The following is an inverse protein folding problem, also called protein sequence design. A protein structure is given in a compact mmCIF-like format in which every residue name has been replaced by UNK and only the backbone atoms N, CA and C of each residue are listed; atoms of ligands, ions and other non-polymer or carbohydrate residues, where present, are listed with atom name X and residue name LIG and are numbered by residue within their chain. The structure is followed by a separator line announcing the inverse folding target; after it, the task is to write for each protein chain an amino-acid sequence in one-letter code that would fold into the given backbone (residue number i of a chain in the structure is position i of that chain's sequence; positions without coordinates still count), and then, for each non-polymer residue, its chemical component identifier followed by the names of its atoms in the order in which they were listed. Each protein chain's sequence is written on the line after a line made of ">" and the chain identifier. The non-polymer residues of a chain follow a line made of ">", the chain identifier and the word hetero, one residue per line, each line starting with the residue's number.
data_IF_571619480650
#
_entry.id   IF_571619480650
#
_cell.length_a   1.000
_cell.length_b   1.000
_cell.length_c   1.000
_cell.angle_alpha   90.00
_cell.angle_beta   90.00
_cell.angle_gamma   90.00
#
_symmetry.space_group_name_H-M   'P 1'
#
loop_
_entity.id
_entity.type
_entity.pdbx_description
1 polymer ?
2 non-polymer ?
3 non-polymer ?
4 non-polymer ?
5 non-polymer ?
6 water ?
#
# COMPACT_ATOMS: atom_id res chain seq x y z
N UNK A 14 -15.33 -17.94 -13.25
CA UNK A 14 -15.19 -18.41 -11.84
C UNK A 14 -15.15 -17.27 -10.79
N UNK A 15 -14.23 -16.30 -10.87
CA UNK A 15 -13.18 -16.21 -11.90
C UNK A 15 -11.76 -16.07 -11.30
N UNK A 16 -10.92 -17.06 -11.60
CA UNK A 16 -9.49 -17.02 -11.33
C UNK A 16 -9.04 -17.93 -10.19
N UNK A 17 -8.26 -18.96 -10.50
CA UNK A 17 -7.63 -19.77 -9.46
C UNK A 17 -6.81 -18.84 -8.53
N UNK A 18 -6.99 -19.01 -7.22
CA UNK A 18 -6.24 -18.24 -6.24
C UNK A 18 -4.75 -18.53 -6.35
N UNK A 19 -3.93 -17.52 -6.04
CA UNK A 19 -2.50 -17.77 -6.02
C UNK A 19 -2.10 -18.77 -4.92
N UNK A 20 -1.00 -19.46 -5.15
CA UNK A 20 -0.50 -20.48 -4.26
C UNK A 20 0.67 -20.00 -3.38
N UNK A 21 1.12 -18.77 -3.58
CA UNK A 21 2.10 -18.13 -2.70
C UNK A 21 1.72 -16.68 -2.51
N UNK A 22 2.27 -16.04 -1.50
CA UNK A 22 2.10 -14.59 -1.36
C UNK A 22 3.19 -13.90 -2.18
N UNK A 23 2.92 -12.65 -2.57
CA UNK A 23 3.84 -11.90 -3.44
C UNK A 23 5.23 -11.67 -2.83
N UNK A 24 6.27 -11.76 -3.66
CA UNK A 24 7.60 -11.34 -3.27
C UNK A 24 7.70 -9.81 -3.24
N UNK A 25 7.98 -9.24 -2.07
CA UNK A 25 8.14 -7.80 -2.00
C UNK A 25 8.08 -7.16 -0.63
N UNK A 26 8.34 -5.86 -0.61
CA UNK A 26 8.17 -5.07 0.59
C UNK A 26 6.68 -4.84 0.81
N UNK A 27 6.19 -5.10 2.01
CA UNK A 27 4.82 -4.78 2.37
C UNK A 27 4.85 -3.85 3.57
N UNK A 28 4.01 -2.83 3.55
CA UNK A 28 3.98 -1.87 4.65
C UNK A 28 2.98 -2.38 5.67
N UNK A 29 3.38 -2.36 6.94
CA UNK A 29 2.49 -2.76 8.03
C UNK A 29 1.90 -1.53 8.73
N UNK A 30 2.34 -0.35 8.31
CA UNK A 30 1.79 0.90 8.84
C UNK A 30 2.84 1.87 9.34
N UNK A 31 2.41 2.71 10.27
CA UNK A 31 3.23 3.79 10.78
C UNK A 31 4.13 3.24 11.88
N UNK A 32 5.44 3.35 11.66
CA UNK A 32 6.44 2.81 12.57
C UNK A 32 6.17 3.09 14.05
N UNK A 33 5.87 4.35 14.39
CA UNK A 33 5.74 4.75 15.81
C UNK A 33 4.59 4.03 16.51
N UNK A 34 3.57 3.62 15.74
CA UNK A 34 2.51 2.75 16.25
C UNK A 34 2.98 1.35 16.66
N UNK A 35 4.18 0.94 16.25
CA UNK A 35 4.72 -0.35 16.65
C UNK A 35 5.79 -0.25 17.73
N UNK A 36 5.86 0.89 18.41
CA UNK A 36 6.82 1.09 19.48
C UNK A 36 6.11 0.92 20.82
N UNK A 37 5.94 2.02 21.57
CA UNK A 37 5.45 2.00 22.98
C UNK A 37 5.91 0.81 23.82
N UNK A 38 7.20 0.47 23.69
CA UNK A 38 7.87 -0.49 24.55
C UNK A 38 7.38 -1.93 24.61
N UNK A 39 6.35 -2.27 23.82
CA UNK A 39 5.75 -3.60 23.88
C UNK A 39 5.80 -4.29 22.50
N UNK A 40 5.47 -5.58 22.45
CA UNK A 40 5.33 -6.23 21.15
C UNK A 40 3.92 -6.09 20.61
N UNK A 41 3.77 -6.28 19.29
CA UNK A 41 2.47 -6.17 18.62
C UNK A 41 2.23 -7.35 17.71
N UNK A 42 1.00 -7.84 17.68
CA UNK A 42 0.62 -8.97 16.82
C UNK A 42 0.06 -8.52 15.48
N UNK A 43 0.44 -9.21 14.42
CA UNK A 43 -0.11 -8.94 13.10
C UNK A 43 -0.39 -10.26 12.38
N UNK A 44 -1.62 -10.47 11.94
CA UNK A 44 -1.94 -11.60 11.08
C UNK A 44 -1.56 -11.24 9.65
N UNK A 45 -0.65 -12.00 9.03
CA UNK A 45 -0.20 -11.68 7.67
C UNK A 45 0.43 -12.89 6.99
N UNK A 46 0.36 -12.91 5.66
CA UNK A 46 0.94 -13.98 4.85
C UNK A 46 0.58 -15.36 5.39
N UNK A 47 -0.71 -15.58 5.67
CA UNK A 47 -1.20 -16.85 6.17
C UNK A 47 -0.75 -17.28 7.57
N UNK A 48 -0.08 -16.40 8.30
CA UNK A 48 0.46 -16.75 9.59
C UNK A 48 0.26 -15.57 10.56
N UNK A 49 0.76 -15.71 11.78
CA UNK A 49 0.77 -14.61 12.72
C UNK A 49 2.19 -14.17 12.97
N UNK A 50 2.40 -12.86 13.06
CA UNK A 50 3.72 -12.28 13.25
C UNK A 50 3.73 -11.48 14.53
N UNK A 51 4.93 -11.34 15.09
CA UNK A 51 5.19 -10.45 16.19
C UNK A 51 6.13 -9.37 15.68
N UNK A 52 5.79 -8.12 15.99
CA UNK A 52 6.58 -6.95 15.66
C UNK A 52 7.03 -6.33 16.98
N UNK A 53 8.30 -5.96 17.08
CA UNK A 53 8.76 -5.32 18.32
C UNK A 53 10.03 -4.54 18.06
N UNK A 54 10.24 -3.50 18.86
CA UNK A 54 11.48 -2.72 18.80
C UNK A 54 12.46 -3.13 19.89
N UNK A 55 13.72 -3.29 19.51
CA UNK A 55 14.78 -3.54 20.48
C UNK A 55 15.14 -2.26 21.29
N UNK A 56 16.18 -2.32 22.11
CA UNK A 56 16.54 -1.20 22.99
C UNK A 56 17.07 0.04 22.26
N UNK A 57 17.49 -0.12 21.00
CA UNK A 57 17.87 1.02 20.16
C UNK A 57 16.70 1.60 19.36
N UNK A 58 15.48 1.16 19.63
CA UNK A 58 14.32 1.58 18.82
C UNK A 58 14.17 0.95 17.43
N UNK A 59 15.11 0.12 16.99
CA UNK A 59 15.02 -0.53 15.69
C UNK A 59 13.99 -1.66 15.69
N UNK A 60 13.13 -1.68 14.66
CA UNK A 60 11.97 -2.57 14.62
C UNK A 60 12.26 -3.94 13.99
N UNK A 61 11.68 -4.98 14.58
CA UNK A 61 11.94 -6.36 14.20
C UNK A 61 10.64 -7.12 14.02
N UNK A 62 10.69 -8.16 13.19
CA UNK A 62 9.54 -9.00 12.94
C UNK A 62 9.96 -10.46 12.93
N UNK A 63 9.28 -11.28 13.72
CA UNK A 63 9.47 -12.72 13.71
C UNK A 63 8.14 -13.43 13.49
N UNK A 64 8.19 -14.73 13.16
CA UNK A 64 7.01 -15.60 13.34
C UNK A 64 6.50 -15.39 14.78
N UNK A 65 5.20 -15.29 14.93
CA UNK A 65 4.58 -14.92 16.20
C UNK A 65 4.50 -16.00 17.26
N UNK A 66 4.52 -17.26 16.86
CA UNK A 66 4.32 -18.36 17.80
C UNK A 66 5.63 -18.97 18.20
N UNK A 67 5.83 -19.14 19.50
CA UNK A 67 7.11 -19.58 20.02
C UNK A 67 7.46 -21.01 19.61
N UNK A 68 8.70 -21.19 19.17
CA UNK A 68 9.21 -22.50 18.71
C UNK A 68 9.37 -23.55 19.81
N UNK A 69 9.20 -23.14 21.06
CA UNK A 69 9.26 -24.02 22.21
C UNK A 69 7.95 -24.83 22.33
N UNK A 70 6.88 -24.21 22.87
CA UNK A 70 5.58 -24.89 23.01
C UNK A 70 4.41 -24.00 22.55
N UNK A 71 4.66 -23.11 21.59
CA UNK A 71 3.59 -22.41 20.90
C UNK A 71 2.98 -21.20 21.59
N UNK A 72 3.67 -20.60 22.55
CA UNK A 72 3.19 -19.37 23.15
C UNK A 72 3.13 -18.24 22.14
N UNK A 73 2.29 -17.25 22.43
CA UNK A 73 2.13 -16.11 21.55
C UNK A 73 3.11 -15.02 21.93
N UNK A 74 4.20 -14.93 21.18
CA UNK A 74 5.22 -13.91 21.40
C UNK A 74 4.66 -12.49 21.35
N UNK A 75 3.60 -12.27 20.57
CA UNK A 75 3.03 -10.92 20.44
C UNK A 75 2.40 -10.46 21.74
N UNK A 76 2.16 -11.39 22.66
CA UNK A 76 1.58 -11.09 23.97
C UNK A 76 2.59 -11.26 25.10
N UNK A 77 3.88 -11.27 24.75
CA UNK A 77 4.95 -11.30 25.72
C UNK A 77 5.39 -9.90 26.00
N UNK A 78 6.64 -9.73 26.41
CA UNK A 78 7.19 -8.39 26.64
C UNK A 78 8.57 -8.25 26.02
N UNK A 79 9.02 -7.02 25.88
CA UNK A 79 10.35 -6.76 25.37
C UNK A 79 11.32 -6.61 26.54
N UNK A 80 12.36 -7.42 26.54
CA UNK A 80 13.39 -7.36 27.56
C UNK A 80 14.71 -7.17 26.87
N UNK A 81 15.15 -5.92 26.84
CA UNK A 81 16.42 -5.56 26.24
C UNK A 81 16.22 -5.50 24.75
N UNK A 82 16.94 -6.37 24.04
CA UNK A 82 16.83 -6.42 22.58
C UNK A 82 16.01 -7.61 22.09
N UNK A 83 15.43 -8.39 23.01
CA UNK A 83 14.66 -9.57 22.63
C UNK A 83 13.23 -9.46 23.07
N UNK A 84 12.38 -10.25 22.40
CA UNK A 84 11.02 -10.46 22.88
C UNK A 84 10.99 -11.72 23.76
N UNK A 85 10.37 -11.57 24.92
CA UNK A 85 10.19 -12.64 25.88
C UNK A 85 8.82 -13.25 25.72
N UNK A 86 8.80 -14.56 25.48
CA UNK A 86 7.56 -15.32 25.38
C UNK A 86 6.81 -15.26 26.70
N UNK A 87 5.47 -15.11 26.65
CA UNK A 87 4.72 -14.98 27.93
C UNK A 87 4.53 -16.28 28.70
N UNK A 88 4.93 -17.40 28.09
CA UNK A 88 4.68 -18.71 28.67
C UNK A 88 5.85 -19.11 29.58
N UNK A 89 7.05 -19.27 29.02
CA UNK A 89 8.23 -19.65 29.79
C UNK A 89 9.40 -18.65 29.63
N UNK A 90 9.09 -17.44 29.18
CA UNK A 90 10.03 -16.33 29.19
C UNK A 90 11.30 -16.51 28.34
N UNK A 91 11.29 -17.40 27.36
CA UNK A 91 12.45 -17.53 26.46
C UNK A 91 12.65 -16.23 25.68
N UNK A 92 13.91 -15.87 25.45
CA UNK A 92 14.24 -14.64 24.77
C UNK A 92 14.63 -14.83 23.30
N UNK A 93 13.92 -14.14 22.42
CA UNK A 93 14.15 -14.23 20.98
C UNK A 93 14.66 -12.92 20.38
N UNK A 94 15.78 -12.97 19.68
CA UNK A 94 16.32 -11.81 18.98
C UNK A 94 15.61 -11.44 17.68
N UNK A 95 15.83 -10.20 17.24
CA UNK A 95 15.29 -9.71 15.99
C UNK A 95 15.71 -10.50 14.76
N UNK A 96 16.85 -11.19 14.85
CA UNK A 96 17.31 -12.09 13.79
C UNK A 96 16.79 -13.52 13.94
N UNK A 97 15.87 -13.73 14.88
CA UNK A 97 15.26 -15.03 15.09
C UNK A 97 16.02 -15.95 16.02
N UNK A 98 17.19 -15.53 16.50
CA UNK A 98 18.03 -16.41 17.33
C UNK A 98 17.43 -16.53 18.72
N UNK A 99 17.49 -17.75 19.26
CA UNK A 99 17.18 -17.97 20.67
C UNK A 99 18.35 -17.50 21.53
N UNK A 100 18.22 -16.32 22.13
CA UNK A 100 19.33 -15.73 22.88
C UNK A 100 19.46 -16.32 24.28
N UNK A 101 18.35 -16.69 24.91
CA UNK A 101 18.41 -17.13 26.31
C UNK A 101 17.17 -17.90 26.78
N UNK A 102 17.39 -19.06 27.40
CA UNK A 102 16.36 -19.67 28.25
C UNK A 102 16.72 -19.35 29.71
N UNK A 103 16.00 -18.39 30.33
CA UNK A 103 16.49 -17.77 31.57
C UNK A 103 16.73 -18.73 32.75
N UNK A 104 15.94 -19.79 32.83
CA UNK A 104 15.97 -20.71 33.96
C UNK A 104 16.77 -21.99 33.67
N UNK A 105 17.34 -22.10 32.47
CA UNK A 105 17.97 -23.34 32.06
C UNK A 105 19.48 -23.33 32.21
N UNK A 106 20.04 -24.50 32.47
CA UNK A 106 21.47 -24.63 32.51
C UNK A 106 22.08 -24.29 31.16
N UNK A 107 21.47 -24.75 30.07
CA UNK A 107 21.97 -24.50 28.74
C UNK A 107 20.88 -23.99 27.81
N UNK A 108 21.08 -22.80 27.25
CA UNK A 108 20.22 -22.28 26.21
C UNK A 108 20.50 -23.11 24.97
N UNK A 109 19.47 -23.42 24.15
CA UNK A 109 19.75 -24.20 22.96
C UNK A 109 20.84 -23.57 22.12
N UNK A 110 21.72 -24.43 21.60
CA UNK A 110 22.80 -24.00 20.72
C UNK A 110 22.28 -23.80 19.29
N UNK A 111 22.37 -22.57 18.79
CA UNK A 111 22.04 -22.22 17.39
C UNK A 111 20.58 -22.45 17.03
N UNK A 112 19.68 -22.28 17.97
CA UNK A 112 18.25 -22.35 17.70
C UNK A 112 17.79 -21.02 17.12
N UNK A 113 16.86 -21.11 16.17
CA UNK A 113 16.33 -19.95 15.48
C UNK A 113 14.86 -20.17 15.12
N UNK A 114 14.07 -19.10 15.18
CA UNK A 114 12.75 -19.06 14.56
C UNK A 114 12.90 -18.22 13.31
N UNK A 115 11.85 -18.09 12.51
CA UNK A 115 11.95 -17.31 11.27
C UNK A 115 11.92 -15.82 11.53
N UNK A 116 12.90 -15.13 10.98
CA UNK A 116 13.02 -13.70 11.08
C UNK A 116 12.57 -13.13 9.77
N UNK A 117 11.94 -11.96 9.84
CA UNK A 117 11.49 -11.24 8.66
C UNK A 117 12.28 -9.93 8.54
N UNK A 118 12.84 -9.67 7.37
CA UNK A 118 13.65 -8.48 7.21
C UNK A 118 12.79 -7.24 7.17
N UNK A 119 13.20 -6.20 7.89
CA UNK A 119 12.43 -4.98 8.01
C UNK A 119 13.14 -3.77 7.40
N UNK A 120 12.36 -2.70 7.24
CA UNK A 120 12.88 -1.42 6.78
C UNK A 120 11.93 -0.33 7.27
N UNK A 121 12.50 0.79 7.69
CA UNK A 121 11.71 1.97 8.02
C UNK A 121 12.00 3.09 7.03
N UNK A 122 10.96 3.53 6.33
CA UNK A 122 11.11 4.59 5.33
C UNK A 122 9.97 5.57 5.54
N UNK A 123 10.31 6.85 5.68
CA UNK A 123 9.31 7.90 5.72
C UNK A 123 8.36 7.74 6.91
N UNK A 124 8.87 7.17 8.00
CA UNK A 124 8.07 6.91 9.20
C UNK A 124 7.10 5.75 9.08
N UNK A 125 7.34 4.89 8.10
CA UNK A 125 6.49 3.73 7.86
C UNK A 125 7.33 2.48 8.03
N UNK A 126 6.76 1.47 8.68
CA UNK A 126 7.42 0.17 8.82
C UNK A 126 7.10 -0.76 7.65
N UNK A 127 8.13 -1.36 7.06
CA UNK A 127 7.97 -2.32 5.97
C UNK A 127 8.53 -3.70 6.33
N UNK A 128 7.96 -4.74 5.73
CA UNK A 128 8.46 -6.10 5.94
C UNK A 128 8.63 -6.77 4.58
N UNK A 129 9.71 -7.53 4.47
CA UNK A 129 10.05 -8.23 3.24
C UNK A 129 9.43 -9.62 3.26
N UNK A 130 8.75 -10.00 2.18
CA UNK A 130 8.25 -11.36 2.04
C UNK A 130 8.75 -11.98 0.75
N UNK A 131 9.22 -13.23 0.83
CA UNK A 131 9.67 -13.95 -0.37
C UNK A 131 9.54 -15.44 -0.13
N UNK A 132 8.58 -16.05 -0.81
CA UNK A 132 8.39 -17.49 -0.78
C UNK A 132 9.71 -18.24 -0.94
N UNK A 133 10.61 -17.70 -1.75
CA UNK A 133 11.89 -18.35 -1.97
C UNK A 133 12.85 -18.17 -0.81
N UNK A 134 12.48 -17.35 0.17
CA UNK A 134 13.33 -17.09 1.33
C UNK A 134 14.61 -16.32 1.10
N UNK A 135 14.73 -15.62 -0.02
CA UNK A 135 15.91 -14.77 -0.28
C UNK A 135 15.70 -13.36 0.25
N UNK A 136 16.79 -12.65 0.56
CA UNK A 136 16.67 -11.31 1.13
C UNK A 136 16.36 -10.27 0.05
N UNK A 137 15.98 -9.05 0.47
CA UNK A 137 15.58 -8.02 -0.51
C UNK A 137 16.67 -7.66 -1.52
N UNK A 138 16.30 -7.68 -2.79
CA UNK A 138 17.06 -6.96 -3.80
C UNK A 138 17.11 -5.46 -3.41
N UNK A 139 18.33 -4.89 -3.25
CA UNK A 139 18.36 -3.48 -2.86
C UNK A 139 17.73 -2.57 -3.92
N UNK A 140 17.71 -3.01 -5.16
CA UNK A 140 17.08 -2.26 -6.27
C UNK A 140 15.60 -1.99 -6.11
N UNK A 141 14.89 -2.72 -5.25
CA UNK A 141 13.45 -2.54 -5.11
C UNK A 141 13.10 -1.89 -3.79
N UNK A 142 14.11 -1.35 -3.13
CA UNK A 142 13.90 -0.70 -1.87
C UNK A 142 12.85 0.40 -2.02
N UNK A 143 11.98 0.53 -1.04
CA UNK A 143 10.90 1.53 -1.12
C UNK A 143 11.51 2.93 -0.98
N UNK A 144 11.19 3.85 -1.89
CA UNK A 144 11.78 5.19 -1.81
C UNK A 144 11.39 5.99 -0.57
N UNK A 145 12.30 6.85 -0.10
CA UNK A 145 12.01 7.84 0.94
C UNK A 145 11.05 8.85 0.36
N UNK A 146 10.16 9.33 1.21
CA UNK A 146 9.28 10.45 0.91
C UNK A 146 9.68 11.59 1.86
N UNK A 147 10.61 12.47 1.41
CA UNK A 147 11.06 13.57 2.25
C UNK A 147 9.96 14.36 2.95
N UNK A 148 8.82 14.53 2.27
CA UNK A 148 7.70 15.33 2.79
C UNK A 148 7.17 14.82 4.13
N UNK A 149 7.45 13.56 4.44
CA UNK A 149 7.00 12.98 5.71
C UNK A 149 7.70 13.66 6.88
N UNK A 150 9.04 13.78 6.78
CA UNK A 150 9.84 14.47 7.78
C UNK A 150 9.62 15.99 7.75
N UNK A 151 9.53 16.58 6.56
CA UNK A 151 9.33 18.03 6.43
C UNK A 151 8.20 18.54 7.33
N UNK A 152 8.48 19.60 8.08
CA UNK A 152 7.42 20.22 8.91
C UNK A 152 6.64 21.29 8.14
N UNK A 153 6.92 21.44 6.84
CA UNK A 153 6.00 22.12 5.93
C UNK A 153 4.81 21.24 5.53
N UNK A 154 4.86 19.96 5.90
CA UNK A 154 3.76 19.03 5.62
C UNK A 154 3.23 18.47 6.91
N UNK A 155 1.97 18.03 6.89
CA UNK A 155 1.39 17.26 7.99
C UNK A 155 2.14 15.94 8.22
N UNK A 156 1.72 15.23 9.26
CA UNK A 156 2.19 13.88 9.53
C UNK A 156 1.09 12.92 9.16
N UNK A 157 1.50 11.70 8.85
CA UNK A 157 0.60 10.72 8.30
C UNK A 157 -0.73 10.67 9.04
N UNK A 158 -1.83 10.89 8.33
CA UNK A 158 -3.13 10.46 8.82
C UNK A 158 -3.46 9.12 8.15
N UNK A 159 -3.49 8.06 8.95
CA UNK A 159 -3.45 6.70 8.46
C UNK A 159 -4.76 5.99 8.74
N UNK A 160 -5.18 5.12 7.83
CA UNK A 160 -6.37 4.29 7.99
C UNK A 160 -6.10 2.88 7.56
N UNK A 161 -6.92 1.95 8.04
CA UNK A 161 -6.80 0.55 7.68
C UNK A 161 -8.15 -0.14 7.76
N UNK A 162 -8.44 -1.02 6.82
CA UNK A 162 -9.60 -1.88 6.91
C UNK A 162 -9.23 -3.30 6.54
N UNK A 163 -10.02 -4.25 7.03
CA UNK A 163 -9.88 -5.63 6.62
C UNK A 163 -10.93 -5.89 5.56
N UNK A 164 -10.49 -6.32 4.39
CA UNK A 164 -11.41 -6.73 3.33
C UNK A 164 -11.42 -8.25 3.25
N UNK A 165 -12.60 -8.84 3.45
CA UNK A 165 -12.78 -10.29 3.40
C UNK A 165 -13.49 -10.75 2.11
N UNK A 166 -13.21 -11.99 1.73
CA UNK A 166 -13.77 -12.56 0.50
C UNK A 166 -13.16 -11.98 -0.75
N UNK A 167 -11.94 -11.45 -0.66
CA UNK A 167 -11.24 -10.95 -1.84
C UNK A 167 -9.73 -11.14 -1.69
N UNK A 168 -9.05 -11.45 -2.80
CA UNK A 168 -7.61 -11.50 -2.84
C UNK A 168 -7.11 -10.09 -3.10
N UNK A 169 -5.89 -9.76 -2.65
CA UNK A 169 -5.37 -8.40 -2.84
C UNK A 169 -5.07 -8.05 -4.31
N UNK A 170 -4.87 -9.03 -5.17
CA UNK A 170 -4.66 -8.73 -6.59
C UNK A 170 -5.88 -7.99 -7.19
N UNK A 171 -7.02 -8.14 -6.55
CA UNK A 171 -8.28 -7.58 -7.04
C UNK A 171 -8.30 -6.05 -7.09
N UNK A 172 -7.31 -5.38 -6.47
CA UNK A 172 -7.28 -3.92 -6.48
C UNK A 172 -6.22 -3.30 -7.38
N UNK A 173 -5.36 -4.12 -7.93
CA UNK A 173 -4.25 -3.65 -8.74
C UNK A 173 -4.76 -3.17 -10.09
N UNK A 174 -5.89 -3.71 -10.53
CA UNK A 174 -6.41 -3.38 -11.85
C UNK A 174 -6.79 -1.89 -12.00
N UNK A 175 -7.00 -1.19 -10.89
CA UNK A 175 -7.31 0.24 -10.94
C UNK A 175 -6.28 1.09 -11.67
N UNK A 176 -5.05 0.57 -11.70
CA UNK A 176 -3.95 1.26 -12.34
C UNK A 176 -4.26 1.53 -13.82
N UNK A 177 -4.95 0.59 -14.47
CA UNK A 177 -5.17 0.71 -15.92
C UNK A 177 -6.53 1.28 -16.28
N UNK A 178 -7.29 1.67 -15.26
CA UNK A 178 -8.68 2.03 -15.40
C UNK A 178 -8.92 3.54 -15.58
N UNK A 179 -9.07 3.96 -16.82
CA UNK A 179 -9.33 5.37 -17.14
C UNK A 179 -10.78 5.79 -16.87
N UNK A 180 -11.73 5.00 -17.36
CA UNK A 180 -13.14 5.39 -17.38
C UNK A 180 -13.81 5.51 -16.00
N UNK A 181 -13.28 4.82 -15.01
CA UNK A 181 -13.92 4.87 -13.69
C UNK A 181 -13.75 6.24 -13.03
N UNK A 182 -12.80 7.04 -13.51
CA UNK A 182 -12.62 8.39 -12.96
C UNK A 182 -13.87 9.26 -13.05
N UNK A 183 -14.63 9.05 -14.13
CA UNK A 183 -15.90 9.74 -14.34
C UNK A 183 -17.01 9.24 -13.42
N UNK A 184 -17.20 7.92 -13.39
CA UNK A 184 -18.35 7.35 -12.68
C UNK A 184 -18.12 7.21 -11.17
N UNK A 185 -16.88 6.95 -10.76
CA UNK A 185 -16.55 6.73 -9.35
C UNK A 185 -15.99 7.98 -8.67
N UNK A 186 -15.07 8.67 -9.35
CA UNK A 186 -14.45 9.86 -8.78
C UNK A 186 -15.02 11.18 -9.32
N UNK A 187 -16.01 11.11 -10.20
CA UNK A 187 -16.76 12.30 -10.62
C UNK A 187 -15.89 13.38 -11.25
N UNK A 188 -14.94 12.93 -12.07
CA UNK A 188 -14.05 13.84 -12.79
C UNK A 188 -13.90 13.40 -14.23
N UNK A 189 -13.27 14.25 -15.02
CA UNK A 189 -13.13 14.01 -16.44
C UNK A 189 -11.65 13.85 -16.69
N UNK A 190 -11.22 12.62 -17.02
CA UNK A 190 -9.81 12.38 -17.32
C UNK A 190 -9.48 12.79 -18.74
N UNK A 191 -8.74 13.89 -18.87
CA UNK A 191 -8.34 14.41 -20.20
C UNK A 191 -6.97 13.92 -20.62
N UNK A 192 -6.24 13.32 -19.68
CA UNK A 192 -4.96 12.68 -19.99
C UNK A 192 -4.81 11.41 -19.19
N UNK A 193 -4.36 10.34 -19.83
CA UNK A 193 -4.17 9.07 -19.14
C UNK A 193 -3.10 8.20 -19.81
N UNK A 194 -2.06 7.88 -19.05
CA UNK A 194 -0.95 7.09 -19.54
C UNK A 194 -0.41 6.13 -18.46
N UNK A 195 -0.16 4.88 -18.85
CA UNK A 195 0.46 3.90 -17.96
C UNK A 195 1.88 3.62 -18.43
N UNK A 196 2.77 3.38 -17.47
CA UNK A 196 4.13 2.92 -17.75
C UNK A 196 4.49 1.80 -16.77
N UNK A 197 4.81 0.63 -17.30
CA UNK A 197 5.28 -0.50 -16.51
C UNK A 197 6.72 -0.83 -16.90
N UNK A 198 7.59 -0.94 -15.90
CA UNK A 198 8.99 -1.27 -16.12
C UNK A 198 9.62 -1.81 -14.84
N UNK A 199 10.35 -2.92 -14.96
CA UNK A 199 10.93 -3.57 -13.79
C UNK A 199 9.87 -3.78 -12.73
N UNK A 200 10.15 -3.32 -11.52
CA UNK A 200 9.28 -3.56 -10.38
C UNK A 200 8.28 -2.44 -10.15
N UNK A 201 8.11 -1.55 -11.12
CA UNK A 201 7.28 -0.36 -10.94
C UNK A 201 6.23 -0.25 -12.02
N UNK A 202 4.98 -0.03 -11.59
CA UNK A 202 3.86 0.20 -12.48
C UNK A 202 3.24 1.53 -12.09
N UNK A 203 3.03 2.39 -13.08
CA UNK A 203 2.65 3.77 -12.82
C UNK A 203 1.46 4.22 -13.66
N UNK A 204 0.75 5.20 -13.15
CA UNK A 204 -0.38 5.82 -13.81
C UNK A 204 -0.20 7.34 -13.73
N UNK A 205 -0.23 8.00 -14.88
CA UNK A 205 -0.15 9.46 -14.95
C UNK A 205 -1.48 9.96 -15.49
N UNK A 206 -2.05 10.92 -14.80
CA UNK A 206 -3.43 11.35 -15.04
C UNK A 206 -3.60 12.87 -14.95
N UNK A 207 -4.35 13.45 -15.88
CA UNK A 207 -4.87 14.80 -15.67
C UNK A 207 -6.36 14.67 -15.56
N UNK A 208 -6.93 15.27 -14.52
CA UNK A 208 -8.34 15.10 -14.20
C UNK A 208 -8.98 16.45 -13.89
N UNK A 209 -10.16 16.68 -14.46
CA UNK A 209 -10.91 17.90 -14.28
C UNK A 209 -12.21 17.59 -13.56
N UNK A 210 -12.55 18.35 -12.53
CA UNK A 210 -13.82 18.13 -11.83
C UNK A 210 -15.02 18.25 -12.76
N UNK A 211 -16.05 17.48 -12.46
CA UNK A 211 -17.30 17.58 -13.18
C UNK A 211 -18.09 18.80 -12.72
N UNK A 212 -18.55 19.63 -13.69
CA UNK A 212 -19.45 20.74 -13.41
C UNK A 212 -20.73 20.30 -12.72
N UNK A 213 -21.27 19.14 -13.08
CA UNK A 213 -22.59 18.72 -12.61
C UNK A 213 -22.62 18.05 -11.23
N UNK A 214 -21.54 18.14 -10.47
CA UNK A 214 -21.52 17.63 -9.08
C UNK A 214 -20.98 18.67 -8.06
N UNK A 215 -20.95 19.94 -8.46
CA UNK A 215 -20.36 21.03 -7.67
C UNK A 215 -18.86 20.90 -7.58
N UNK A 223 -13.91 24.98 -11.01
CA UNK A 223 -13.82 23.52 -10.92
C UNK A 223 -12.35 23.05 -10.85
N UNK A 224 -12.14 21.91 -10.20
CA UNK A 224 -10.80 21.46 -9.84
C UNK A 224 -10.02 20.88 -11.03
N UNK A 225 -8.70 21.10 -11.01
CA UNK A 225 -7.79 20.52 -12.00
C UNK A 225 -6.69 19.76 -11.26
N UNK A 226 -6.65 18.44 -11.47
CA UNK A 226 -5.73 17.54 -10.76
C UNK A 226 -4.71 16.95 -11.72
N UNK A 227 -3.44 17.03 -11.36
CA UNK A 227 -2.40 16.23 -12.00
C UNK A 227 -1.93 15.19 -10.99
N UNK A 228 -1.92 13.92 -11.42
CA UNK A 228 -1.66 12.80 -10.52
C UNK A 228 -0.62 11.86 -11.11
N UNK A 229 0.41 11.56 -10.34
CA UNK A 229 1.32 10.44 -10.61
C UNK A 229 1.11 9.43 -9.50
N UNK A 230 0.91 8.17 -9.87
CA UNK A 230 0.76 7.09 -8.89
C UNK A 230 1.57 5.90 -9.36
N UNK A 231 2.46 5.42 -8.49
CA UNK A 231 3.30 4.29 -8.82
C UNK A 231 3.30 3.25 -7.71
N UNK A 232 3.05 1.99 -8.10
CA UNK A 232 3.33 0.85 -7.24
C UNK A 232 4.82 0.57 -7.30
N UNK A 233 5.49 0.62 -6.14
CA UNK A 233 6.90 0.20 -6.04
C UNK A 233 6.94 -1.21 -5.46
N UNK A 234 7.02 -2.19 -6.36
CA UNK A 234 6.81 -3.58 -6.00
C UNK A 234 5.31 -3.88 -5.97
N UNK A 235 4.93 -5.04 -5.44
CA UNK A 235 3.56 -5.56 -5.57
C UNK A 235 2.48 -4.94 -4.68
N UNK A 236 2.84 -4.25 -3.59
CA UNK A 236 1.85 -3.90 -2.54
C UNK A 236 1.78 -2.43 -2.10
N UNK A 237 2.74 -1.63 -2.53
CA UNK A 237 2.88 -0.28 -2.02
C UNK A 237 2.90 0.78 -3.13
N UNK A 238 1.90 1.66 -3.12
CA UNK A 238 1.77 2.73 -4.11
C UNK A 238 1.89 4.08 -3.44
N UNK A 239 2.74 4.93 -4.01
CA UNK A 239 2.79 6.35 -3.63
C UNK A 239 2.07 7.13 -4.73
N UNK A 240 1.17 8.02 -4.31
CA UNK A 240 0.40 8.85 -5.21
C UNK A 240 0.64 10.33 -4.89
N UNK A 241 1.33 11.03 -5.79
CA UNK A 241 1.54 12.48 -5.68
C UNK A 241 0.34 13.21 -6.31
N UNK A 242 -0.36 14.01 -5.50
CA UNK A 242 -1.55 14.74 -5.98
C UNK A 242 -1.30 16.25 -6.05
N UNK A 243 -1.23 16.77 -7.28
CA UNK A 243 -1.03 18.20 -7.53
C UNK A 243 -2.34 18.78 -8.07
N UNK A 244 -3.13 19.36 -7.17
CA UNK A 244 -4.44 19.89 -7.49
C UNK A 244 -4.43 21.43 -7.54
N UNK A 245 -5.10 22.02 -8.53
CA UNK A 245 -5.39 23.46 -8.50
C UNK A 245 -6.90 23.71 -8.63
N UNK A 246 -7.39 24.64 -7.81
CA UNK A 246 -8.79 25.07 -7.84
C UNK A 246 -8.80 26.56 -8.15
N UNK A 247 -8.74 26.88 -9.44
CA UNK A 247 -8.50 28.24 -9.88
C UNK A 247 -7.01 28.51 -9.83
N UNK A 248 -6.62 29.46 -8.98
CA UNK A 248 -5.23 29.86 -8.82
C UNK A 248 -4.57 29.19 -7.62
N UNK A 249 -5.38 28.70 -6.68
CA UNK A 249 -4.85 28.07 -5.47
C UNK A 249 -4.43 26.61 -5.71
N UNK A 250 -3.12 26.38 -5.70
CA UNK A 250 -2.58 25.03 -5.78
C UNK A 250 -2.56 24.39 -4.40
N UNK A 251 -2.83 23.09 -4.33
CA UNK A 251 -2.59 22.28 -3.13
C UNK A 251 -1.80 21.03 -3.49
N UNK A 252 -0.95 20.58 -2.57
CA UNK A 252 -0.11 19.41 -2.78
C UNK A 252 -0.42 18.34 -1.72
N UNK A 253 -0.64 17.13 -2.21
CA UNK A 253 -0.99 15.99 -1.37
C UNK A 253 -0.07 14.83 -1.74
N UNK A 254 0.20 13.96 -0.77
CA UNK A 254 0.73 12.64 -1.08
C UNK A 254 -0.15 11.61 -0.38
N UNK A 255 -0.58 10.62 -1.16
CA UNK A 255 -1.45 9.56 -0.70
C UNK A 255 -0.75 8.22 -0.88
N UNK A 256 -0.76 7.42 0.18
CA UNK A 256 -0.26 6.05 0.12
C UNK A 256 -1.44 5.12 -0.07
N UNK A 257 -1.34 4.27 -1.09
CA UNK A 257 -2.28 3.18 -1.29
C UNK A 257 -1.48 1.92 -1.09
N UNK A 258 -1.78 1.18 -0.04
CA UNK A 258 -1.04 -0.06 0.18
C UNK A 258 -1.87 -1.11 0.89
N UNK A 259 -1.39 -2.34 0.82
CA UNK A 259 -2.05 -3.45 1.45
C UNK A 259 -1.04 -4.52 1.86
N UNK A 260 -1.51 -5.46 2.67
CA UNK A 260 -0.82 -6.73 2.83
C UNK A 260 -1.84 -7.85 2.97
N UNK A 261 -1.53 -9.03 2.44
CA UNK A 261 -2.38 -10.19 2.54
C UNK A 261 -2.41 -10.80 3.93
N UNK A 262 -3.59 -11.24 4.35
CA UNK A 262 -3.80 -11.92 5.61
C UNK A 262 -3.92 -13.40 5.29
N UNK A 263 -4.84 -13.72 4.38
CA UNK A 263 -4.92 -15.02 3.74
C UNK A 263 -5.02 -14.80 2.24
N UNK A 264 -5.18 -15.87 1.48
CA UNK A 264 -5.36 -15.74 0.05
C UNK A 264 -6.75 -15.25 -0.32
N UNK A 265 -7.58 -14.95 0.69
CA UNK A 265 -8.90 -14.41 0.43
C UNK A 265 -9.32 -13.34 1.42
N UNK A 266 -8.34 -12.70 2.05
CA UNK A 266 -8.59 -11.54 2.88
C UNK A 266 -7.28 -10.75 2.89
N UNK A 267 -7.40 -9.43 3.03
CA UNK A 267 -6.22 -8.60 3.07
C UNK A 267 -6.50 -7.33 3.83
N UNK A 268 -5.44 -6.63 4.21
CA UNK A 268 -5.60 -5.38 4.92
C UNK A 268 -5.19 -4.31 3.95
N UNK A 269 -6.12 -3.39 3.74
CA UNK A 269 -5.94 -2.24 2.86
C UNK A 269 -5.74 -1.02 3.75
N UNK A 270 -4.67 -0.28 3.47
CA UNK A 270 -4.33 0.89 4.27
C UNK A 270 -4.08 2.09 3.36
N UNK A 271 -4.49 3.25 3.82
CA UNK A 271 -4.14 4.48 3.14
C UNK A 271 -3.71 5.55 4.10
N UNK A 272 -2.75 6.36 3.66
CA UNK A 272 -2.19 7.44 4.47
C UNK A 272 -2.10 8.73 3.68
N UNK A 273 -2.40 9.84 4.33
CA UNK A 273 -2.43 11.13 3.65
C UNK A 273 -1.56 12.13 4.36
N UNK A 274 -0.75 12.84 3.58
CA UNK A 274 -0.12 14.06 4.03
C UNK A 274 -0.33 15.14 2.98
N UNK A 275 -0.40 16.39 3.45
CA UNK A 275 -0.62 17.55 2.59
C UNK A 275 0.39 18.64 2.93
N UNK A 276 0.78 19.42 1.92
CA UNK A 276 1.58 20.62 2.18
C UNK A 276 0.71 21.57 2.97
N UNK A 277 1.25 22.09 4.07
CA UNK A 277 0.49 22.98 4.91
C UNK A 277 0.43 24.33 4.22
N UNK A 278 -0.74 24.99 4.23
CA UNK A 278 -0.86 26.35 3.68
C UNK A 278 0.01 27.36 4.44
N UNK A 279 0.79 28.15 3.72
CA UNK A 279 1.79 29.03 4.32
C UNK A 279 1.52 30.51 3.98
N UNK A 280 1.09 31.32 4.96
CA UNK A 280 0.83 30.89 6.33
C UNK A 280 -0.19 31.79 7.01
N UNK A 281 -0.90 31.22 7.97
CA UNK A 281 -1.95 31.91 8.71
C UNK A 281 -1.87 31.36 10.14
N UNK A 282 -2.87 31.63 10.99
CA UNK A 282 -2.84 31.10 12.36
C UNK A 282 -2.59 29.59 12.39
N UNK A 283 -1.75 29.14 13.33
CA UNK A 283 -1.51 27.72 13.53
C UNK A 283 -2.85 26.99 13.59
N UNK A 284 -3.80 27.54 14.33
CA UNK A 284 -5.11 26.93 14.52
C UNK A 284 -5.88 26.78 13.21
N UNK A 285 -5.80 27.79 12.34
CA UNK A 285 -6.49 27.75 11.04
C UNK A 285 -5.76 26.84 10.06
N UNK A 286 -4.43 26.89 10.05
CA UNK A 286 -3.64 25.97 9.22
C UNK A 286 -4.04 24.52 9.49
N UNK A 287 -4.29 24.19 10.75
CA UNK A 287 -4.73 22.84 11.12
C UNK A 287 -6.11 22.56 10.53
N UNK A 288 -7.05 23.47 10.79
CA UNK A 288 -8.42 23.42 10.27
C UNK A 288 -8.48 23.13 8.75
N UNK A 289 -7.62 23.81 7.98
CA UNK A 289 -7.57 23.60 6.52
C UNK A 289 -6.96 22.26 6.16
N UNK A 290 -5.75 22.01 6.67
CA UNK A 290 -5.07 20.74 6.48
C UNK A 290 -5.95 19.52 6.78
N UNK A 291 -6.84 19.63 7.77
CA UNK A 291 -7.81 18.57 8.08
C UNK A 291 -8.81 18.39 6.93
N UNK A 292 -9.21 19.48 6.32
CA UNK A 292 -10.13 19.46 5.18
C UNK A 292 -9.46 18.86 3.94
N UNK A 293 -8.24 19.31 3.65
CA UNK A 293 -7.49 18.81 2.49
C UNK A 293 -7.37 17.29 2.60
N UNK A 294 -6.91 16.85 3.77
CA UNK A 294 -6.70 15.43 4.08
C UNK A 294 -7.97 14.62 3.95
N UNK A 295 -9.00 15.04 4.68
CA UNK A 295 -10.30 14.38 4.63
C UNK A 295 -10.82 14.27 3.18
N UNK A 296 -10.50 15.28 2.36
CA UNK A 296 -10.91 15.29 0.97
C UNK A 296 -10.28 14.16 0.19
N UNK A 297 -8.96 14.05 0.28
CA UNK A 297 -8.21 12.98 -0.37
C UNK A 297 -8.73 11.61 0.09
N UNK A 298 -8.93 11.47 1.40
CA UNK A 298 -9.42 10.21 1.96
C UNK A 298 -10.79 9.83 1.38
N UNK A 299 -11.66 10.80 1.17
CA UNK A 299 -12.98 10.54 0.59
C UNK A 299 -12.85 10.10 -0.85
N UNK A 300 -11.85 10.64 -1.55
CA UNK A 300 -11.47 10.15 -2.88
C UNK A 300 -11.09 8.68 -2.85
N UNK A 301 -10.19 8.31 -1.96
CA UNK A 301 -9.82 6.90 -1.82
C UNK A 301 -11.01 6.01 -1.42
N UNK A 302 -11.85 6.53 -0.54
CA UNK A 302 -12.99 5.76 -0.04
C UNK A 302 -14.00 5.43 -1.13
N UNK A 303 -14.02 6.25 -2.18
CA UNK A 303 -14.82 5.96 -3.37
C UNK A 303 -14.36 4.67 -4.05
N UNK A 304 -13.05 4.46 -4.14
CA UNK A 304 -12.53 3.19 -4.66
C UNK A 304 -12.83 2.01 -3.73
N UNK A 305 -12.66 2.24 -2.43
CA UNK A 305 -12.88 1.18 -1.44
C UNK A 305 -14.27 0.60 -1.61
N UNK A 306 -15.26 1.48 -1.73
CA UNK A 306 -16.64 1.04 -1.86
C UNK A 306 -16.85 0.11 -3.05
N UNK A 307 -16.14 0.33 -4.13
CA UNK A 307 -16.24 -0.56 -5.29
C UNK A 307 -15.50 -1.87 -5.00
N UNK A 308 -14.32 -1.76 -4.38
CA UNK A 308 -13.53 -2.94 -4.03
C UNK A 308 -14.22 -3.88 -3.05
N UNK A 309 -14.99 -3.31 -2.12
CA UNK A 309 -15.76 -4.09 -1.16
C UNK A 309 -16.99 -4.77 -1.76
N UNK A 310 -17.38 -4.39 -2.97
CA UNK A 310 -18.63 -4.86 -3.57
C UNK A 310 -18.43 -5.32 -5.00
N UNK A 311 -17.39 -6.09 -5.25
CA UNK A 311 -17.13 -6.58 -6.60
C UNK A 311 -16.39 -7.89 -6.57
N UNK A 312 -16.32 -8.52 -7.73
CA UNK A 312 -15.52 -9.71 -7.89
C UNK A 312 -14.40 -9.42 -8.90
N UNK A 313 -13.42 -10.31 -8.99
CA UNK A 313 -12.38 -10.17 -9.99
C UNK A 313 -12.77 -11.05 -11.15
N UNK A 314 -12.57 -10.54 -12.35
CA UNK A 314 -12.83 -11.26 -13.58
C UNK A 314 -11.49 -11.65 -14.21
N UNK A 315 -11.21 -12.93 -14.20
CA UNK A 315 -9.98 -13.47 -14.76
C UNK A 315 -9.90 -13.38 -16.29
N UNK A 316 -11.04 -13.50 -16.97
CA UNK A 316 -11.10 -13.46 -18.44
C UNK A 316 -12.02 -12.30 -18.88
N UNK A 317 -11.59 -11.05 -18.64
CA UNK A 317 -12.52 -9.92 -18.76
C UNK A 317 -12.91 -9.67 -20.20
N UNK A 318 -14.10 -9.11 -20.38
CA UNK A 318 -14.54 -8.59 -21.68
C UNK A 318 -14.00 -7.17 -21.80
N UNK A 319 -13.17 -6.92 -22.81
CA UNK A 319 -12.44 -5.66 -22.91
C UNK A 319 -12.77 -4.83 -24.17
N UNK A 320 -12.72 -3.51 -24.02
CA UNK A 320 -12.77 -2.57 -25.14
C UNK A 320 -11.42 -1.85 -25.25
N UNK A 321 -11.20 -1.20 -26.39
CA UNK A 321 -9.91 -0.53 -26.63
C UNK A 321 -9.61 0.44 -25.51
N UNK A 322 -10.65 1.10 -25.00
CA UNK A 322 -10.49 2.13 -23.99
C UNK A 322 -10.00 1.57 -22.67
N UNK A 323 -10.05 0.25 -22.48
CA UNK A 323 -9.57 -0.37 -21.23
C UNK A 323 -8.06 -0.25 -21.08
N UNK A 324 -7.35 -0.10 -22.20
CA UNK A 324 -5.92 0.16 -22.16
C UNK A 324 -5.09 -1.11 -22.05
N UNK A 325 -4.38 -1.26 -20.94
CA UNK A 325 -3.39 -2.33 -20.83
C UNK A 325 -3.65 -3.29 -19.68
N UNK A 326 -4.90 -3.67 -19.52
CA UNK A 326 -5.30 -4.60 -18.48
C UNK A 326 -4.39 -5.83 -18.47
N UNK A 327 -4.21 -6.47 -19.62
CA UNK A 327 -3.45 -7.73 -19.67
C UNK A 327 -1.98 -7.52 -19.33
N UNK A 328 -1.44 -6.38 -19.76
CA UNK A 328 -0.02 -6.09 -19.57
C UNK A 328 0.28 -5.80 -18.10
N UNK A 329 -0.60 -5.06 -17.43
CA UNK A 329 -0.45 -4.80 -16.01
C UNK A 329 -0.45 -6.09 -15.20
N UNK A 330 -1.44 -6.94 -15.46
CA UNK A 330 -1.49 -8.23 -14.79
C UNK A 330 -0.23 -9.05 -15.08
N UNK A 331 0.28 -8.98 -16.31
CA UNK A 331 1.51 -9.71 -16.65
C UNK A 331 2.67 -9.17 -15.83
N UNK A 332 2.71 -7.86 -15.66
CA UNK A 332 3.73 -7.21 -14.84
C UNK A 332 3.62 -7.72 -13.40
N UNK A 333 2.40 -7.76 -12.89
CA UNK A 333 2.15 -8.20 -11.51
C UNK A 333 2.53 -9.65 -11.27
N UNK A 334 2.45 -10.47 -12.31
CA UNK A 334 2.82 -11.87 -12.22
C UNK A 334 4.29 -12.06 -11.78
N UNK A 335 5.17 -11.11 -12.11
CA UNK A 335 6.60 -11.24 -11.79
C UNK A 335 6.82 -11.55 -10.31
N UNK A 336 5.98 -11.00 -9.44
CA UNK A 336 6.12 -11.19 -7.99
C UNK A 336 5.71 -12.57 -7.47
N UNK A 337 5.05 -13.36 -8.31
CA UNK A 337 4.53 -14.68 -7.92
C UNK A 337 5.28 -15.81 -8.61
N UNK A 338 6.33 -15.49 -9.37
CA UNK A 338 7.22 -16.52 -9.90
C UNK A 338 8.60 -16.40 -9.28
N UNK A 339 9.34 -17.50 -9.29
CA UNK A 339 10.70 -17.51 -8.81
C UNK A 339 11.50 -16.52 -9.63
N UNK A 340 12.43 -15.83 -8.99
CA UNK A 340 13.20 -14.78 -9.66
C UNK A 340 13.82 -15.30 -10.94
N UNK A 341 14.37 -16.50 -10.92
CA UNK A 341 15.02 -17.05 -12.12
C UNK A 341 14.05 -17.28 -13.27
N UNK A 342 12.75 -17.41 -12.96
CA UNK A 342 11.70 -17.59 -13.97
C UNK A 342 10.99 -16.30 -14.40
N UNK A 343 11.47 -15.14 -13.97
CA UNK A 343 10.85 -13.89 -14.39
C UNK A 343 11.05 -13.76 -15.89
N UNK A 344 9.96 -13.57 -16.62
CA UNK A 344 10.01 -13.49 -18.07
C UNK A 344 10.21 -12.04 -18.51
N UNK A 345 10.96 -11.81 -19.59
CA UNK A 345 11.21 -10.43 -20.04
C UNK A 345 9.93 -9.63 -20.27
N UNK A 346 8.84 -10.30 -20.69
CA UNK A 346 7.63 -9.53 -21.01
C UNK A 346 6.90 -9.02 -19.77
N UNK A 347 7.29 -9.50 -18.60
CA UNK A 347 6.77 -8.97 -17.34
C UNK A 347 7.43 -7.67 -16.95
N UNK A 348 8.71 -7.53 -17.30
CA UNK A 348 9.54 -6.46 -16.74
C UNK A 348 10.07 -5.43 -17.73
N UNK A 349 10.02 -5.71 -19.03
CA UNK A 349 10.49 -4.73 -20.01
C UNK A 349 9.57 -3.53 -20.02
N UNK A 350 10.12 -2.40 -20.42
CA UNK A 350 9.35 -1.17 -20.46
C UNK A 350 8.13 -1.33 -21.36
N UNK A 351 6.95 -1.08 -20.80
CA UNK A 351 5.73 -1.02 -21.58
C UNK A 351 5.00 0.26 -21.24
N UNK A 352 4.57 0.99 -22.27
CA UNK A 352 3.77 2.19 -22.05
C UNK A 352 2.63 2.35 -23.04
N UNK A 353 1.59 3.02 -22.56
CA UNK A 353 0.44 3.30 -23.40
C UNK A 353 -0.28 4.55 -22.92
N UNK A 354 -0.73 5.34 -23.87
CA UNK A 354 -1.60 6.45 -23.58
C UNK A 354 -2.98 6.05 -24.10
N UNK A 355 -3.99 6.20 -23.27
CA UNK A 355 -5.36 5.96 -23.67
C UNK A 355 -5.95 7.26 -24.18
N UNK A 356 -6.56 7.21 -25.36
CA UNK A 356 -7.17 8.38 -25.94
C UNK A 356 -8.50 8.62 -25.29
N UNK A 357 -8.61 9.75 -24.57
CA UNK A 357 -9.82 10.07 -23.82
C UNK A 357 -10.75 11.02 -24.56
N UNK A 358 -10.37 11.45 -25.75
CA UNK A 358 -11.08 12.52 -26.46
C UNK A 358 -12.55 12.18 -26.66
N UNK A 359 -12.82 11.08 -27.34
CA UNK A 359 -14.20 10.68 -27.60
C UNK A 359 -15.01 10.48 -26.30
N UNK A 360 -14.40 9.83 -25.31
CA UNK A 360 -15.10 9.61 -24.04
C UNK A 360 -15.51 10.95 -23.42
N UNK A 361 -14.60 11.92 -23.48
CA UNK A 361 -14.85 13.26 -22.96
C UNK A 361 -15.94 14.03 -23.69
N UNK A 362 -16.03 13.87 -25.00
CA UNK A 362 -17.13 14.46 -25.76
C UNK A 362 -18.45 13.89 -25.26
N UNK A 363 -18.51 12.56 -25.19
CA UNK A 363 -19.69 11.90 -24.65
C UNK A 363 -20.03 12.31 -23.22
N UNK A 364 -19.00 12.37 -22.36
CA UNK A 364 -19.21 12.72 -20.96
C UNK A 364 -19.66 14.17 -20.79
N UNK A 365 -18.98 15.09 -21.47
CA UNK A 365 -19.41 16.50 -21.50
C UNK A 365 -20.87 16.66 -21.92
N UNK A 366 -21.31 15.85 -22.88
CA UNK A 366 -22.72 15.83 -23.25
C UNK A 366 -23.58 15.33 -22.07
N UNK A 367 -23.17 14.26 -21.40
CA UNK A 367 -23.92 13.77 -20.25
C UNK A 367 -23.98 14.86 -19.17
N UNK A 368 -22.84 15.49 -18.88
CA UNK A 368 -22.74 16.56 -17.89
C UNK A 368 -23.68 17.70 -18.26
N UNK A 369 -23.58 18.15 -19.52
CA UNK A 369 -24.41 19.24 -20.03
C UNK A 369 -25.88 18.91 -19.87
N UNK A 370 -26.29 17.76 -20.40
CA UNK A 370 -27.66 17.26 -20.24
C UNK A 370 -28.15 17.35 -18.78
N UNK A 371 -27.27 17.05 -17.81
CA UNK A 371 -27.65 17.10 -16.39
C UNK A 371 -27.82 18.50 -15.84
N UNK A 372 -26.98 19.42 -16.29
CA UNK A 372 -27.10 20.82 -15.90
C UNK A 372 -28.41 21.39 -16.44
N UNK A 373 -28.58 21.32 -17.76
CA UNK A 373 -29.79 21.76 -18.43
C UNK A 373 -31.03 21.18 -17.74
N UNK A 374 -30.96 19.92 -17.36
CA UNK A 374 -32.07 19.24 -16.68
C UNK A 374 -32.48 19.89 -15.33
N UNK A 375 -31.66 20.80 -14.80
CA UNK A 375 -32.01 21.57 -13.61
C UNK A 375 -31.52 23.02 -13.71
X LIG B 1 -9.29 4.81 -8.42
X LIG C 1 7.78 -21.84 26.24
X LIG C 1 7.61 -19.72 24.32
X LIG C 1 6.23 -21.40 24.70
X LIG C 1 8.93 -19.98 26.04
X LIG D 1 4.59 -18.16 1.15
X LIG D 1 4.09 -17.13 0.18
X LIG D 1 5.50 -19.11 0.41
X LIG D 1 5.35 -17.62 2.34
X LIG D 1 3.35 -18.86 1.65
X LIG E 1 -6.32 4.48 -6.22
X LIG E 1 -5.53 5.78 -6.45
X LIG E 1 -7.30 7.16 -5.26
X LIG E 1 -8.47 8.13 -5.45
X LIG E 1 -7.97 9.44 -6.03
X LIG E 1 -7.28 9.12 -7.35
X LIG E 1 -7.14 10.49 -8.01
X LIG E 1 -8.47 11.19 -7.67
X LIG E 1 -9.01 10.39 -6.52
X LIG E 1 -7.15 10.27 -5.05
X LIG E 1 -4.55 6.04 -5.32
X LIG E 1 -5.66 3.18 -6.64
X LIG E 1 -4.89 3.26 -7.91
X LIG E 1 -4.43 4.58 -8.41
X LIG E 1 -4.71 5.73 -7.73
X LIG E 1 -4.16 7.03 -8.27
X LIG E 1 -5.34 7.96 -8.47
X LIG E 1 -6.06 8.21 -7.16
X LIG E 1 -6.58 6.90 -6.58
X LIG E 1 -4.64 2.23 -8.53
X LIG E 1 -10.12 10.47 -6.04
#
# INVERSE_FOLDING_TARGET
>A
MSTDTSGVGVREIDAGALPTRYARGWHCLGVAKDYLEGKPHGVEAFGTKLVVFADSHGDLKVLDGYCRHMGGDLSEGTVKGDEVACPFHDWRWGGDGRCKLVPYARRTPRMARTRSWTTDVRSGLLFVWHDHEGNPPDPAVRIPEIPEAASDEWTDWRWNRILIEGSNCRDIIDNVTDMAHFFYIHFGLPTYFKNVFEGHIASQYLHNVGRPDVDDLGTSYGEAHLDSEASYFGPSFMINWLHNRYGNYKSESILINCHYPVTQNSFVLQWGVIVEKPKGMSEEMTDKLSRVFTEGVSKGFLQDVEIWKHKTRIDNPLLVEEDGAVYQLRRWYEQFYVDVADIKPEMVERFEIEVDTKRANEFWNAEVEKNLKSREVSDDVPAEQH
>B hetero
1 FE FE
>C hetero
1 FES FE1 FE2 S1 S2
>D hetero
1 PO4 P O1 O2 O3 O4
>E hetero
1 ASD C1 C10 C11 C12 C13 C14 C15 C16 C17 C18 C19 C2 C3 C4 C5 C6 C7 C8 C9 O1 O2
#
